data_IF_678980946170
#
_entry.id   IF_678980946170
#
_cell.length_a   1.000
_cell.length_b   1.000
_cell.length_c   1.000
_cell.angle_alpha   90.00
_cell.angle_beta   90.00
_cell.angle_gamma   90.00
#
_symmetry.space_group_name_H-M   'P 1'
#
loop_
_entity.id
_entity.type
_entity.pdbx_description
1 polymer ?
#
# COMPACT_ATOMS: atom_id res chain seq x y z
N UNK A 1 6.78 -41.57 9.25
CA UNK A 1 5.55 -41.74 9.03
C UNK A 1 5.86 -43.50 9.03
N UNK A 2 5.97 -44.01 8.52
CA UNK A 2 5.77 -45.79 8.68
C UNK A 2 5.55 -45.97 10.12
N UNK A 3 6.27 -45.68 10.96
CA UNK A 3 6.52 -45.74 12.57
C UNK A 3 5.83 -45.22 13.47
N UNK A 4 5.36 -44.12 12.86
CA UNK A 4 4.37 -43.14 13.61
C UNK A 4 3.21 -44.31 13.22
N UNK A 5 2.53 -44.40 12.00
CA UNK A 5 1.64 -44.86 11.86
C UNK A 5 0.99 -46.35 12.72
N UNK A 6 2.39 -46.89 12.66
CA UNK A 6 2.69 -48.05 13.24
C UNK A 6 2.20 -48.07 14.93
N UNK A 7 3.26 -47.10 15.82
CA UNK A 7 2.34 -46.78 16.77
C UNK A 7 1.11 -46.63 16.89
N UNK A 8 0.40 -45.72 16.42
CA UNK A 8 -0.66 -45.05 16.28
C UNK A 8 -1.55 -46.53 16.33
N UNK A 9 -1.77 -47.21 15.33
CA UNK A 9 -2.64 -48.31 15.57
C UNK A 9 -2.52 -49.01 16.64
N UNK A 10 -1.14 -49.61 16.63
CA UNK A 10 -1.24 -50.70 17.89
C UNK A 10 -1.71 -49.69 19.37
N UNK A 11 -1.64 -48.53 19.60
CA UNK A 11 -2.04 -47.99 20.83
C UNK A 11 -3.60 -47.36 20.39
N UNK A 12 -4.19 -47.72 19.56
CA UNK A 12 -5.33 -47.11 19.54
C UNK A 12 -6.07 -48.77 19.26
N UNK A 13 -5.39 -49.49 18.94
CA UNK A 13 -6.11 -51.52 19.36
C UNK A 13 -5.89 -51.76 20.75
N UNK A 14 -4.88 -51.03 21.80
CA UNK A 14 -4.81 -51.72 22.71
C UNK A 14 -6.06 -50.41 23.67
N UNK A 15 -6.19 -49.36 23.40
CA UNK A 15 -7.10 -48.35 23.86
C UNK A 15 -8.48 -49.49 23.77
N UNK A 16 -8.62 -49.47 22.44
CA UNK A 16 -9.95 -50.87 22.29
C UNK A 16 -10.24 -51.89 22.84
N UNK A 17 -9.61 -52.26 23.15
CA UNK A 17 -9.14 -53.90 23.89
C UNK A 17 -9.48 -53.65 25.50
N UNK A 18 -9.23 -52.72 25.92
CA UNK A 18 -9.58 -52.24 27.47
C UNK A 18 -10.76 -51.22 27.35
N UNK A 19 -11.45 -50.59 26.70
CA UNK A 19 -12.29 -50.27 26.79
C UNK A 19 -13.84 -50.78 26.60
N UNK A 20 -13.22 -51.64 25.68
CA UNK A 20 -14.53 -52.46 25.40
C UNK A 20 -15.08 -53.73 26.30
N UNK A 21 -13.84 -54.11 27.73
CA UNK A 21 -13.76 -55.12 28.28
C UNK A 21 -14.18 -54.15 29.65
N UNK A 22 -14.40 -52.76 29.78
CA UNK A 22 -15.05 -52.09 30.80
C UNK A 22 -16.30 -51.32 30.24
N UNK A 23 -16.28 -51.47 29.23
CA UNK A 23 -17.63 -50.23 29.06
C UNK A 23 -18.66 -50.87 27.91
N UNK A 24 -17.96 -52.03 26.85
CA UNK A 24 -18.47 -52.50 26.02
C UNK A 24 -17.87 -51.48 24.11
N UNK A 25 -18.33 -52.73 23.47
CA UNK A 25 -17.66 -52.48 22.22
C UNK A 25 -18.30 -50.80 21.68
N UNK A 26 -19.37 -50.25 21.71
CA UNK A 26 -20.15 -49.24 21.23
C UNK A 26 -19.20 -47.95 22.34
N UNK A 27 -18.94 -47.97 23.17
CA UNK A 27 -18.62 -47.14 23.88
C UNK A 27 -16.64 -46.68 23.37
N UNK A 28 -16.51 -48.21 23.61
CA UNK A 28 -15.01 -48.05 22.95
C UNK A 28 -14.82 -47.61 21.71
N UNK A 29 -15.70 -47.72 20.76
CA UNK A 29 -15.72 -47.32 19.12
C UNK A 29 -16.04 -45.63 19.27
N UNK A 30 -16.72 -45.38 19.75
CA UNK A 30 -16.54 -43.43 20.17
C UNK A 30 -15.39 -43.38 20.97
N UNK A 31 -15.66 -43.48 21.62
CA UNK A 31 -13.81 -42.75 22.87
C UNK A 31 -13.05 -42.74 21.89
N UNK A 32 -12.54 -43.89 20.89
CA UNK A 32 -11.68 -44.44 19.91
C UNK A 32 -11.85 -42.94 18.84
N UNK A 33 -12.86 -43.04 18.30
CA UNK A 33 -13.41 -41.77 16.89
C UNK A 33 -13.52 -40.38 17.63
N UNK A 34 -13.64 -39.77 18.63
CA UNK A 34 -13.25 -38.95 19.19
C UNK A 34 -12.09 -38.00 19.71
N UNK A 35 -10.98 -39.24 19.79
CA UNK A 35 -9.46 -39.07 20.06
C UNK A 35 -8.89 -39.02 19.13
N UNK A 36 -8.93 -39.74 18.06
CA UNK A 36 -8.61 -39.54 16.21
C UNK A 36 -9.14 -38.47 16.03
N UNK A 37 -10.11 -38.42 15.18
CA UNK A 37 -10.74 -36.40 15.23
C UNK A 37 -10.07 -35.20 16.12
N UNK A 38 -9.56 -35.68 17.67
CA UNK A 38 -9.04 -34.76 18.29
C UNK A 38 -7.93 -34.65 18.14
N UNK A 39 -7.03 -35.85 17.89
CA UNK A 39 -5.21 -35.95 17.23
C UNK A 39 -5.21 -35.20 16.01
N UNK A 40 -6.14 -35.23 14.73
CA UNK A 40 -6.37 -35.00 13.31
C UNK A 40 -6.38 -33.43 13.88
N UNK A 41 -7.41 -32.76 14.57
CA UNK A 41 -7.69 -31.16 14.96
C UNK A 41 -6.26 -30.48 15.26
N UNK A 42 -5.74 -31.19 16.49
CA UNK A 42 -4.71 -30.77 16.52
C UNK A 42 -3.51 -30.69 16.03
N UNK A 43 -3.19 -32.30 14.82
CA UNK A 43 -2.24 -31.92 14.07
C UNK A 43 -2.47 -30.64 13.03
N UNK A 44 -3.65 -30.37 12.36
CA UNK A 44 -4.08 -29.65 11.42
C UNK A 44 -4.20 -28.58 11.78
N UNK A 45 -4.70 -27.92 12.84
CA UNK A 45 -4.71 -26.97 13.75
C UNK A 45 -3.55 -26.17 14.27
N UNK A 46 -2.66 -26.98 14.82
CA UNK A 46 -1.26 -26.95 15.37
C UNK A 46 -0.32 -26.45 14.09
N UNK A 47 -0.40 -27.00 13.05
CA UNK A 47 0.32 -27.07 11.47
C UNK A 47 -0.06 -25.44 11.19
N UNK A 48 -1.65 -25.29 11.31
CA UNK A 48 -1.98 -24.13 10.60
C UNK A 48 -1.66 -22.61 11.24
N UNK A 49 -2.01 -23.13 12.88
CA UNK A 49 -1.65 -21.64 13.53
C UNK A 49 0.04 -21.43 13.63
N UNK A 50 1.05 -22.55 13.67
CA UNK A 50 2.96 -22.52 13.72
C UNK A 50 2.82 -21.80 12.41
N UNK A 51 2.11 -22.07 11.04
CA UNK A 51 2.31 -21.45 9.99
C UNK A 51 1.77 -19.75 9.68
N UNK A 52 0.37 -19.64 10.25
CA UNK A 52 0.32 -18.29 10.58
C UNK A 52 1.14 -17.58 11.66
N UNK A 53 1.74 -17.92 12.43
CA UNK A 53 2.65 -17.11 13.41
C UNK A 53 4.00 -17.13 12.81
N UNK A 54 4.60 -17.81 11.79
CA UNK A 54 5.69 -17.89 11.52
C UNK A 54 5.45 -16.83 10.12
N UNK A 55 4.62 -16.98 9.03
CA UNK A 55 4.06 -15.35 8.14
C UNK A 55 3.74 -14.13 9.14
N UNK A 56 3.22 -14.37 10.01
CA UNK A 56 2.97 -12.83 10.89
C UNK A 56 3.99 -12.34 11.06
N UNK A 57 5.19 -12.94 11.75
CA UNK A 57 6.71 -12.39 12.36
C UNK A 57 7.59 -12.22 10.73
N UNK A 58 7.26 -13.10 9.79
CA UNK A 58 7.85 -12.70 8.68
C UNK A 58 7.80 -11.48 7.75
N UNK A 59 6.32 -10.88 7.97
CA UNK A 59 5.37 -9.80 7.41
C UNK A 59 5.79 -8.81 8.63
N UNK A 60 5.94 -8.76 9.60
CA UNK A 60 6.22 -7.55 10.78
C UNK A 60 7.52 -7.25 10.41
N UNK A 61 8.77 -8.03 10.28
CA UNK A 61 9.73 -8.05 9.62
C UNK A 61 10.09 -6.92 8.50
N UNK A 62 9.14 -7.65 7.24
CA UNK A 62 9.00 -6.45 6.56
C UNK A 62 8.68 -5.46 6.41
N UNK A 63 7.48 -5.12 7.15
CA UNK A 63 6.85 -4.48 7.91
C UNK A 63 7.50 -2.86 8.39
N UNK A 64 9.02 -3.53 9.02
CA UNK A 64 10.07 -2.32 9.09
C UNK A 64 10.56 -1.24 8.33
N UNK A 65 10.77 -2.11 6.99
CA UNK A 65 10.93 -1.44 6.24
C UNK A 65 10.42 -0.41 5.43
N UNK A 66 9.02 -1.16 5.06
CA UNK A 66 7.54 -0.12 5.14
C UNK A 66 7.80 1.24 6.09
N UNK A 67 8.00 1.45 7.27
CA UNK A 67 7.75 2.53 7.92
C UNK A 67 8.80 3.95 7.59
N UNK A 68 9.40 3.71 6.80
CA UNK A 68 10.20 4.67 5.52
C UNK A 68 9.69 4.99 4.89
N UNK A 69 8.20 4.93 4.02
CA UNK A 69 7.11 5.49 3.24
C UNK A 69 6.66 6.86 3.60
N UNK A 70 6.98 6.75 4.92
CA UNK A 70 6.13 8.67 5.02
C UNK A 70 7.30 9.46 4.90
N UNK A 71 8.21 9.08 4.83
CA UNK A 71 9.47 9.51 4.86
C UNK A 71 9.45 10.35 3.20
N UNK A 72 8.81 9.39 2.12
CA UNK A 72 8.26 10.25 0.91
C UNK A 72 7.70 11.44 0.18
N UNK A 73 7.10 11.92 1.82
CA UNK A 73 6.05 13.42 1.92
C UNK A 73 7.43 14.19 2.29
N UNK A 74 8.08 13.80 3.32
CA UNK A 74 9.41 14.84 3.75
C UNK A 74 9.84 15.37 2.36
N UNK A 75 10.43 14.23 1.84
CA UNK A 75 11.20 14.13 0.51
C UNK A 75 10.78 15.19 -0.48
N UNK A 76 9.64 15.37 -1.04
CA UNK A 76 8.91 16.41 -2.36
C UNK A 76 8.17 17.41 -1.81
N UNK A 77 7.40 17.22 -0.66
CA UNK A 77 6.44 18.42 -0.09
C UNK A 77 6.84 20.21 0.00
N UNK A 78 6.94 20.64 -0.72
CA UNK A 78 7.70 22.38 -0.64
C UNK A 78 9.50 21.68 -1.00
N UNK A 79 9.30 21.28 -1.86
CA UNK A 79 10.97 20.91 -2.82
C UNK A 79 10.99 21.16 -4.13
N UNK A 80 11.93 22.07 -4.73
CA UNK A 80 12.43 22.06 -5.74
C UNK A 80 12.55 20.78 -6.32
N UNK A 81 13.10 19.48 -5.82
CA UNK A 81 13.37 18.33 -6.39
C UNK A 81 12.18 18.02 -7.59
N UNK A 82 13.09 17.64 -8.65
CA UNK A 82 12.74 17.08 -10.24
C UNK A 82 11.74 15.75 -9.61
N UNK A 83 10.40 15.09 -11.13
CA UNK A 83 9.74 14.19 -10.63
C UNK A 83 10.56 13.10 -10.44
N UNK A 84 10.39 12.22 -9.63
CA UNK A 84 11.63 11.10 -9.58
C UNK A 84 11.17 9.94 -10.82
N UNK A 85 12.16 9.41 -10.98
CA UNK A 85 12.17 8.63 -12.29
C UNK A 85 13.33 6.89 -11.62
N UNK A 86 13.01 6.57 -10.56
CA UNK A 86 13.82 5.62 -9.96
C UNK A 86 12.77 5.65 -7.89
N UNK A 87 12.92 3.32 -8.04
CA UNK A 87 12.06 3.69 -6.58
C UNK A 87 13.17 4.07 -5.34
N UNK A 88 12.31 4.03 -4.39
CA UNK A 88 12.79 4.86 -2.88
C UNK A 88 13.89 3.95 -2.70
N UNK A 89 14.88 4.40 -1.96
CA UNK A 89 16.20 3.35 -1.57
C UNK A 89 16.02 2.42 -0.28
N UNK A 90 14.51 2.29 -0.20
CA UNK A 90 14.13 1.23 1.19
C UNK A 90 13.75 -0.27 0.78
N UNK A 91 13.12 0.42 -0.67
CA UNK A 91 12.47 -1.01 -1.21
C UNK A 91 12.83 -2.62 -1.84
N UNK A 92 14.41 -2.40 -2.33
CA UNK A 92 15.27 -3.42 -2.20
C UNK A 92 15.36 -4.19 -1.26
N UNK A 93 15.12 -3.57 0.21
CA UNK A 93 15.28 -4.67 1.73
C UNK A 93 13.85 -5.24 2.14
N UNK A 94 12.21 -4.34 1.68
CA UNK A 94 11.40 -4.87 2.12
C UNK A 94 11.30 -6.38 1.97
N UNK A 95 11.88 -6.88 0.92
CA UNK A 95 11.36 -8.13 1.15
C UNK A 95 12.76 -9.38 1.94
N UNK A 96 13.99 -8.22 2.28
CA UNK A 96 14.82 -9.00 2.71
C UNK A 96 14.56 -10.44 3.56
N UNK A 97 13.68 -9.72 5.06
CA UNK A 97 13.80 -10.75 6.13
C UNK A 97 12.82 -11.89 5.08
N UNK A 98 11.98 -12.12 4.10
CA UNK A 98 10.84 -13.23 3.73
C UNK A 98 12.60 -13.84 2.83
N UNK A 99 13.23 -13.45 2.15
CA UNK A 99 13.80 -14.22 1.22
C UNK A 99 15.54 -14.37 2.70
N UNK A 100 15.61 -14.57 3.25
CA UNK A 100 16.50 -14.91 4.45
C UNK A 100 15.33 -16.17 5.25
N UNK A 101 14.29 -15.94 5.55
CA UNK A 101 13.64 -16.94 5.66
C UNK A 101 13.15 -18.30 4.75
N UNK A 102 13.37 -17.94 3.82
CA UNK A 102 12.51 -18.99 2.41
C UNK A 102 14.11 -19.77 2.06
N UNK A 103 15.02 -18.88 2.63
CA UNK A 103 16.38 -19.79 1.88
C UNK A 103 17.01 -20.16 3.64
N UNK A 104 16.34 -20.33 4.69
CA UNK A 104 16.95 -21.02 5.89
C UNK A 104 17.34 -22.26 5.96
N UNK A 105 17.80 -23.34 6.58
CA UNK A 105 17.85 -24.80 6.77
C UNK A 105 16.83 -24.90 7.02
N UNK A 106 15.72 -24.50 8.14
CA UNK A 106 14.96 -25.10 8.08
C UNK A 106 13.57 -25.04 7.40
N UNK A 107 13.63 -23.73 6.34
CA UNK A 107 12.60 -23.90 5.40
C UNK A 107 12.92 -24.62 3.89
N UNK A 108 14.07 -24.83 3.79
CA UNK A 108 14.88 -25.47 2.49
C UNK A 108 14.79 -26.78 2.42
N UNK A 109 14.73 -27.59 4.05
CA UNK A 109 14.49 -28.81 3.94
C UNK A 109 13.04 -29.36 3.81
N UNK A 110 11.76 -28.38 3.55
CA UNK A 110 10.75 -28.37 3.19
C UNK A 110 9.99 -28.33 2.05
N UNK A 111 8.94 -28.95 1.51
CA UNK A 111 8.51 -29.62 -0.20
C UNK A 111 8.80 -28.25 -0.60
N UNK A 112 8.82 -28.05 -1.57
CA UNK A 112 8.42 -26.70 -2.65
C UNK A 112 7.42 -26.60 -2.80
N UNK A 113 6.24 -27.02 -2.88
CA UNK A 113 4.67 -26.94 -2.48
C UNK A 113 4.67 -25.95 -1.15
N UNK A 114 5.13 -26.12 -0.12
CA UNK A 114 4.83 -25.36 0.99
C UNK A 114 5.94 -24.25 1.14
N UNK A 115 6.99 -24.53 0.62
CA UNK A 115 7.72 -23.25 0.15
C UNK A 115 7.45 -21.99 -0.34
N UNK A 116 6.46 -22.62 -1.83
CA UNK A 116 5.71 -21.51 -2.39
C UNK A 116 4.14 -20.69 -1.70
N UNK A 117 3.68 -22.25 -0.81
CA UNK A 117 2.67 -21.56 0.30
C UNK A 117 3.25 -20.23 1.22
N UNK A 118 4.50 -20.70 1.47
CA UNK A 118 5.17 -19.76 2.49
C UNK A 118 5.27 -18.16 1.96
N UNK A 119 5.90 -18.67 0.99
CA UNK A 119 6.15 -17.45 0.00
C UNK A 119 5.07 -16.42 -0.36
N UNK A 120 3.76 -17.09 -0.87
CA UNK A 120 2.53 -16.54 -1.49
C UNK A 120 1.88 -15.74 -0.05
N UNK A 121 1.73 -16.54 1.12
CA UNK A 121 1.59 -15.94 2.15
C UNK A 121 1.85 -15.21 2.98
N UNK A 122 3.61 -14.43 3.01
CA UNK A 122 3.95 -13.61 3.58
C UNK A 122 3.40 -12.37 2.21
N UNK A 123 4.14 -12.71 0.88
CA UNK A 123 3.65 -11.89 -0.42
C UNK A 123 2.17 -10.93 0.51
N UNK A 124 1.22 -11.79 0.32
CA UNK A 124 0.00 -11.37 0.46
C UNK A 124 -0.01 -10.34 2.19
N UNK A 125 0.57 -10.72 2.91
CA UNK A 125 0.20 -10.08 4.40
C UNK A 125 1.30 -8.80 3.94
N UNK A 126 2.49 -8.85 3.22
CA UNK A 126 3.14 -7.86 3.21
C UNK A 126 2.57 -6.29 2.21
N UNK A 127 1.85 -7.31 0.85
CA UNK A 127 1.00 -6.91 0.02
C UNK A 127 -0.24 -6.08 1.04
N UNK A 128 -0.76 -6.69 1.63
CA UNK A 128 -1.90 -5.60 2.72
C UNK A 128 -1.56 -4.49 3.47
N UNK A 129 -0.21 -4.72 3.80
CA UNK A 129 0.26 -3.92 5.15
C UNK A 129 1.10 -2.92 4.73
N UNK A 130 1.51 -3.14 3.28
CA UNK A 130 1.82 -1.80 2.19
C UNK A 130 0.68 -1.04 1.77
N UNK A 131 -0.36 -1.81 1.43
CA UNK A 131 -1.62 -0.85 0.97
C UNK A 131 -2.32 0.13 2.04
N UNK A 132 -2.36 -0.72 3.57
CA UNK A 132 -2.47 0.33 4.16
C UNK A 132 -2.46 1.68 4.28
N UNK A 133 -0.68 0.92 4.77
CA UNK A 133 0.07 2.91 4.73
C UNK A 133 0.22 3.53 3.33
N UNK A 134 0.05 3.02 2.25
CA UNK A 134 0.06 3.67 0.80
C UNK A 134 -0.77 4.93 0.71
N UNK A 135 -1.87 3.92 1.72
CA UNK A 135 -3.90 4.54 1.44
C UNK A 135 -3.54 5.72 2.25
N UNK A 136 -3.13 5.26 4.01
CA UNK A 136 -3.34 6.31 4.79
C UNK A 136 -1.91 7.74 4.15
N UNK A 137 -0.56 6.90 3.73
CA UNK A 137 -0.13 8.64 3.26
C UNK A 137 -0.92 9.41 1.77
N UNK A 138 -1.58 8.72 0.63
CA UNK A 138 -1.84 9.39 -0.25
C UNK A 138 -3.25 9.76 0.07
N UNK A 139 -3.95 9.21 1.18
CA UNK A 139 -5.10 9.91 1.43
C UNK A 139 -5.04 11.18 2.21
N UNK A 140 -3.65 11.33 3.16
CA UNK A 140 -2.91 12.39 3.65
C UNK A 140 -2.59 13.90 2.91
N UNK A 141 -1.67 13.42 1.97
CA UNK A 141 -1.40 13.91 0.97
C UNK A 141 -2.66 14.71 -0.12
N UNK A 142 -3.61 13.50 -0.48
CA UNK A 142 -4.81 14.23 -1.07
C UNK A 142 -5.50 15.43 -0.21
N UNK A 143 -5.60 15.47 0.85
CA UNK A 143 -6.44 16.01 1.56
C UNK A 143 -5.23 17.74 1.94
N UNK A 144 -4.31 17.45 2.07
CA UNK A 144 -3.15 18.84 2.18
C UNK A 144 -3.19 19.49 0.52
N UNK A 145 -3.74 18.68 -0.18
CA UNK A 145 -3.31 19.49 -0.98
C UNK A 145 -5.16 20.25 -1.74
N UNK A 146 -5.91 19.29 -1.48
CA UNK A 146 -7.28 19.96 -1.66
C UNK A 146 -7.23 21.09 -1.00
N UNK A 147 -6.60 21.35 0.47
CA UNK A 147 -6.82 22.55 1.55
C UNK A 147 -5.72 23.85 0.85
N UNK A 148 -4.79 23.53 0.17
CA UNK A 148 -4.17 24.16 -0.54
C UNK A 148 -4.61 25.17 -1.26
N UNK A 149 -5.40 24.37 -2.24
CA UNK A 149 -6.10 24.99 -3.68
C UNK A 149 -6.88 25.85 -3.34
N UNK A 150 -7.88 25.21 -1.91
CA UNK A 150 -9.00 25.96 -1.52
C UNK A 150 -7.87 27.47 -1.18
N UNK A 151 -6.68 27.35 -0.58
CA UNK A 151 -6.18 28.72 -0.23
C UNK A 151 -5.65 29.41 -1.37
N UNK A 152 -4.84 29.02 -2.02
CA UNK A 152 -4.68 29.73 -3.64
C UNK A 152 -6.16 30.27 -4.01
N UNK A 153 -7.01 29.58 -4.35
CA UNK A 153 -8.46 29.82 -5.06
C UNK A 153 -9.10 31.17 -3.70
N UNK A 154 -9.52 31.11 -2.58
CA UNK A 154 -9.72 32.36 -1.93
C UNK A 154 -8.38 33.99 -1.60
N UNK A 155 -7.19 33.21 -1.82
CA UNK A 155 -6.29 34.05 -1.97
C UNK A 155 -6.74 35.23 -4.38
N UNK A 156 -6.58 33.85 -4.69
CA UNK A 156 -7.18 34.59 -6.11
C UNK A 156 -8.64 35.89 -6.37
N UNK A 157 -9.35 34.87 -5.63
CA UNK A 157 -10.59 35.82 -5.35
C UNK A 157 -10.50 37.24 -4.94
N UNK A 158 -10.18 37.44 -3.49
CA UNK A 158 -9.66 38.23 -2.95
C UNK A 158 -8.78 39.57 -3.56
N UNK A 159 -7.74 38.71 -4.29
CA UNK A 159 -6.90 40.04 -5.10
C UNK A 159 -8.02 40.60 -6.57
N UNK A 160 -8.81 39.69 -7.24
CA UNK A 160 -9.85 40.36 -8.55
C UNK A 160 -10.53 41.32 -7.44
N UNK A 161 -10.86 40.76 -6.40
CA UNK A 161 -11.86 42.10 -5.18
C UNK A 161 -11.46 43.45 -5.11
N UNK A 162 -9.79 43.08 -4.34
CA UNK A 162 -9.06 44.42 -4.65
C UNK A 162 -9.08 44.92 -5.46
N UNK A 163 -8.72 44.65 -6.37
CA UNK A 163 -8.35 45.27 -7.88
C UNK A 163 -9.84 46.18 -8.11
N UNK A 164 -11.14 46.03 -8.07
CA UNK A 164 -12.52 46.34 -8.29
C UNK A 164 -12.98 47.63 -7.75
N UNK A 165 -11.97 47.44 -6.42
CA UNK A 165 -12.55 49.24 -5.41
C UNK A 165 -12.34 50.23 -6.37
N UNK A 166 -11.87 50.54 -7.00
CA UNK A 166 -11.27 52.13 -7.34
C UNK A 166 -11.98 52.73 -8.21
N UNK A 167 -13.71 52.95 -8.50
CA UNK A 167 -14.26 53.60 -8.91
C UNK A 167 -15.23 54.13 -8.31
N UNK A 168 -15.70 55.38 -8.62
CA UNK A 168 -16.71 56.20 -7.87
C UNK A 168 -16.72 56.81 -6.45
N UNK A 169 -16.15 58.04 -6.21
CA UNK A 169 -16.59 58.95 -5.45
C UNK A 169 -16.61 60.98 -6.18
N UNK A 170 -17.04 61.01 -6.80
CA UNK A 170 -17.59 61.98 -7.36
C UNK A 170 -18.38 63.34 -7.25
N UNK A 171 -17.76 64.64 -7.33
CA UNK A 171 -18.33 66.18 -6.23
C UNK A 171 -17.61 66.72 -5.60
N UNK A 172 -16.88 67.65 -5.79
CA UNK A 172 -16.85 68.89 -6.59
C UNK A 172 -16.19 69.89 -6.18
N UNK A 173 -15.59 71.13 -6.89
CA UNK A 173 -15.99 71.86 -8.11
C UNK A 173 -14.30 72.37 -8.56
N UNK A 174 -14.66 73.20 -10.05
CA UNK A 174 -13.59 73.84 -10.44
C UNK A 174 -12.17 73.68 -10.53
N UNK A 175 -11.05 73.92 -11.83
CA UNK A 175 -11.87 74.95 -12.98
C UNK A 175 -10.60 75.75 -13.74
N UNK A 176 -10.23 75.67 -14.59
CA UNK A 176 -9.76 76.19 -15.61
C UNK A 176 -9.28 75.44 -16.76
N UNK A 177 -9.35 76.63 -17.79
CA UNK A 177 -9.29 76.20 -19.58
C UNK A 177 -8.22 75.54 -19.90
N UNK A 178 -7.77 75.30 -20.71
CA UNK A 178 -6.80 74.80 -21.88
C UNK A 178 -6.70 74.26 -22.75
N UNK A 179 -7.05 74.44 -23.85
CA UNK A 179 -6.72 73.98 -25.29
C UNK A 179 -5.70 72.86 -25.69
N UNK A 180 -6.12 71.78 -26.14
CA UNK A 180 -5.33 70.85 -26.65
C UNK A 180 -5.08 69.64 -27.31
N UNK A 181 -4.94 70.19 -28.36
CA UNK A 181 -4.96 69.25 -30.22
C UNK A 181 -5.07 67.72 -29.99
N UNK A 182 -5.24 67.57 -31.09
CA UNK A 182 -5.38 65.96 -31.29
C UNK A 182 -4.67 64.95 -31.06
N UNK A 183 -5.11 63.88 -30.74
CA UNK A 183 -4.29 62.44 -30.98
C UNK A 183 -5.39 61.13 -31.12
N UNK A 184 -5.79 60.97 -32.35
CA UNK A 184 -5.81 59.31 -32.23
C UNK A 184 -4.79 58.27 -32.35
N UNK A 185 -4.97 57.51 -31.25
CA UNK A 185 -4.18 56.07 -31.32
C UNK A 185 -4.82 55.00 -31.03
N UNK A 186 -5.10 54.06 -32.14
CA UNK A 186 -5.89 53.08 -31.77
C UNK A 186 -4.41 52.19 -31.03
N UNK A 187 -5.31 51.61 -30.04
CA UNK A 187 -4.79 50.63 -28.73
C UNK A 187 -5.32 49.45 -28.48
N UNK A 188 -4.72 48.60 -28.88
CA UNK A 188 -5.19 47.20 -29.09
C UNK A 188 -6.32 46.63 -27.70
N UNK A 189 -7.56 45.56 -27.87
CA UNK A 189 -7.80 45.10 -26.59
C UNK A 189 -7.14 43.83 -27.05
N UNK A 190 -6.19 44.08 -25.67
CA UNK A 190 -5.39 42.96 -24.99
C UNK A 190 -5.96 42.27 -23.96
N UNK A 191 -7.02 41.29 -24.90
CA UNK A 191 -7.54 40.59 -23.39
C UNK A 191 -6.96 39.58 -23.56
N UNK A 192 -6.11 39.58 -22.07
CA UNK A 192 -5.59 39.00 -21.27
C UNK A 192 -5.90 38.03 -21.15
N UNK A 193 -5.78 36.88 -21.99
CA UNK A 193 -6.11 35.52 -22.23
C UNK A 193 -5.55 34.70 -20.93
N UNK A 194 -6.24 34.00 -20.21
CA UNK A 194 -4.89 33.41 -19.40
C UNK A 194 -4.33 32.33 -19.48
N UNK A 195 -3.15 32.61 -20.10
CA UNK A 195 -2.40 31.44 -20.57
C UNK A 195 -1.88 30.66 -19.29
N UNK A 196 -2.66 29.25 -19.71
CA UNK A 196 -2.10 28.32 -18.78
C UNK A 196 -1.06 27.79 -18.83
N UNK A 197 0.20 28.73 -17.92
CA UNK A 197 1.62 28.01 -18.02
C UNK A 197 1.96 27.05 -17.10
N UNK A 198 2.24 26.34 -18.13
CA UNK A 198 2.48 24.62 -17.61
C UNK A 198 2.74 24.50 -16.53
N UNK A 199 2.07 24.29 -15.72
CA UNK A 199 2.17 24.28 -14.17
C UNK A 199 2.92 22.43 -14.11
N UNK A 200 4.56 22.87 -13.81
CA UNK A 200 5.59 21.89 -13.65
C UNK A 200 4.58 20.91 -11.49
N UNK A 201 4.62 19.11 -12.14
CA UNK A 201 3.87 17.99 -11.36
C UNK A 201 3.88 19.13 -9.81
N UNK A 202 2.46 18.80 -9.67
CA UNK A 202 2.19 19.46 -8.38
C UNK A 202 3.63 18.37 -7.49
N UNK A 203 3.42 18.77 -5.87
CA UNK A 203 4.07 17.58 -4.99
C UNK A 203 3.36 16.61 -4.46
N UNK A 204 1.77 16.58 -4.85
CA UNK A 204 1.30 15.55 -4.66
C UNK A 204 1.21 14.44 -5.78
N UNK A 205 1.38 14.96 -7.14
CA UNK A 205 1.84 13.93 -8.39
C UNK A 205 2.83 13.09 -8.24
N UNK A 206 4.14 14.35 -7.73
CA UNK A 206 5.15 13.44 -7.58
C UNK A 206 5.83 12.62 -6.57
N UNK A 207 4.35 12.71 -5.57
CA UNK A 207 4.27 11.60 -4.15
C UNK A 207 4.00 10.82 -5.28
N UNK A 208 2.74 10.61 -4.99
CA UNK A 208 1.95 9.72 -6.18
C UNK A 208 3.15 8.35 -7.11
N UNK A 209 3.82 9.33 -7.73
CA UNK A 209 4.47 9.11 -8.80
C UNK A 209 6.09 7.74 -8.34
N UNK A 210 6.62 8.76 -6.97
CA UNK A 210 6.87 7.83 -6.33
C UNK A 210 6.92 6.73 -5.53
N UNK A 211 5.14 6.19 -5.35
CA UNK A 211 4.61 5.32 -4.27
C UNK A 211 4.28 4.18 -5.65
N UNK A 212 3.79 4.80 -7.21
CA UNK A 212 3.48 3.71 -8.31
C UNK A 212 4.83 3.40 -8.36
N UNK A 213 6.81 3.68 -8.45
CA UNK A 213 7.74 3.50 -9.19
C UNK A 213 8.19 2.18 -8.18
N UNK A 214 8.23 2.47 -6.32
CA UNK A 214 8.17 2.01 -5.17
C UNK A 214 7.23 0.15 -5.17
N UNK A 215 6.09 0.43 -5.54
CA UNK A 215 5.17 -0.66 -5.91
C UNK A 215 5.28 -1.86 -6.96
N UNK A 216 5.87 -0.70 -7.89
CA UNK A 216 6.15 -1.53 -9.40
C UNK A 216 7.71 -2.29 -9.21
N UNK A 217 8.94 -1.84 -8.15
CA UNK A 217 10.13 -2.54 -7.89
C UNK A 217 9.74 -3.40 -6.57
N UNK A 218 8.66 -3.20 -5.66
CA UNK A 218 8.41 -4.23 -5.09
C UNK A 218 7.25 -5.56 -5.63
N UNK A 219 6.61 -5.13 -6.64
CA UNK A 219 6.12 -6.12 -7.53
C UNK A 219 7.15 -7.01 -8.12
N UNK A 220 8.23 -6.18 -8.83
CA UNK A 220 9.37 -6.86 -9.85
C UNK A 220 10.48 -7.89 -8.60
N UNK A 221 10.45 -7.62 -7.64
CA UNK A 221 10.75 -7.93 -6.19
C UNK A 221 10.13 -9.58 -5.77
N UNK A 222 8.79 -9.84 -5.67
CA UNK A 222 7.99 -10.58 -5.91
C UNK A 222 8.01 -11.81 -6.97
N UNK A 223 8.29 -11.06 -8.04
CA UNK A 223 8.40 -12.23 -9.17
C UNK A 223 9.68 -12.98 -8.69
N UNK A 224 10.87 -12.13 -8.76
CA UNK A 224 12.19 -12.60 -8.54
C UNK A 224 11.76 -13.51 -7.37
N UNK A 225 11.48 -13.78 -5.87
CA UNK A 225 11.12 -14.85 -5.14
C UNK A 225 10.01 -15.81 -5.57
N UNK A 226 9.79 -15.43 -6.66
CA UNK A 226 8.66 -16.71 -7.82
C UNK A 226 7.30 -16.89 -7.11
N UNK A 227 6.81 -15.44 -7.08
CA UNK A 227 5.23 -15.21 -6.68
C UNK A 227 5.15 -14.09 -7.63
N UNK A 228 4.10 -14.36 -8.81
CA UNK A 228 3.96 -13.53 -9.46
C UNK A 228 2.58 -12.75 -8.86
N UNK A 229 3.31 -11.62 -9.10
CA UNK A 229 2.34 -10.25 -8.88
C UNK A 229 0.69 -10.28 -8.88
N UNK A 230 0.85 -10.40 -10.20
CA UNK A 230 -0.46 -10.47 -11.51
C UNK A 230 -1.66 -11.40 -10.89
N UNK A 231 -1.12 -12.56 -10.41
CA UNK A 231 -1.77 -13.79 -9.79
C UNK A 231 -2.17 -13.61 -8.41
N UNK A 232 -1.86 -11.95 -7.47
CA UNK A 232 -2.50 -12.01 -6.33
C UNK A 232 -3.09 -10.96 -5.94
N UNK A 233 -4.51 -11.18 -5.40
CA UNK A 233 -5.57 -10.34 -5.19
C UNK A 233 -4.72 -8.76 -3.97
N UNK A 234 -4.27 -9.50 -3.17
CA UNK A 234 -3.63 -8.74 -2.60
C UNK A 234 -2.86 -7.33 -3.48
N UNK A 235 -2.02 -8.00 -4.03
CA UNK A 235 -0.88 -6.89 -4.85
C UNK A 235 -1.99 -6.12 -5.57
N UNK A 236 -3.10 -6.62 -6.40
CA UNK A 236 -3.98 -6.02 -7.23
C UNK A 236 -4.72 -5.04 -6.59
N UNK A 237 -4.42 -4.97 -5.11
CA UNK A 237 -5.43 -3.87 -4.03
C UNK A 237 -4.13 -3.03 -3.82
N UNK A 238 -2.92 -3.52 -3.78
CA UNK A 238 -1.96 -2.43 -3.35
C UNK A 238 -1.75 -1.67 -4.88
N UNK A 239 -1.69 -2.00 -5.98
CA UNK A 239 -1.54 -1.53 -7.16
C UNK A 239 -2.67 -0.49 -7.53
N UNK A 240 -4.17 -0.82 -7.06
CA UNK A 240 -5.06 0.22 -7.36
C UNK A 240 -5.29 1.14 -6.21
N UNK A 241 -4.30 1.34 -5.61
CA UNK A 241 -3.75 2.27 -4.25
C UNK A 241 -2.79 3.05 -4.74
N UNK A 242 -2.03 2.66 -5.47
CA UNK A 242 -0.19 3.10 -6.05
C UNK A 242 -0.43 3.84 -7.17
N UNK A 243 -1.35 3.31 -8.35
CA UNK A 243 -0.98 3.72 -9.45
C UNK A 243 -1.92 4.36 -10.22
N UNK A 244 -2.38 5.11 -11.31
CA UNK A 244 -3.38 5.75 -11.75
C UNK A 244 -4.26 4.72 -12.64
N UNK A 245 -5.10 5.44 -12.42
CA UNK A 245 -6.82 4.24 -13.44
C UNK A 245 -6.12 3.67 -14.55
N UNK A 246 -6.24 2.60 -14.63
CA UNK A 246 -5.86 1.82 -15.77
C UNK A 246 -4.70 1.43 -16.24
N UNK A 247 -3.77 1.58 -15.45
CA UNK A 247 -2.29 1.75 -15.55
C UNK A 247 -1.92 0.57 -15.13
N UNK A 248 -1.19 -0.42 -16.55
CA UNK A 248 -0.91 -2.04 -16.23
C UNK A 248 0.15 -2.35 -15.34
N UNK A 249 0.26 -3.26 -14.49
CA UNK A 249 1.64 -3.76 -13.68
C UNK A 249 1.84 -4.56 -14.44
#
# INVERSE_FOLDING_TARGET
EKLVALCSTTLYQKMRDVLTKSHGEEFAGMAIEIVAQSVDHLNAGGAEALTRRLVGAVVDACGDALKQLKGITATFRMTNKPTPTRHSHFVPNILAPARTFLESPSTTSLSKQTRRALARAVADGVCAKYSALASELLATVKKTEASLNKLKDRKAAAAKEGAGASASATTTKGGGDGDGDGGELDGDDAAAGAGSAQQGPTDAEKIVAQVTLDVREFGAQLAAMGVDPASRDAFKELWAVAAPEGATF
#
